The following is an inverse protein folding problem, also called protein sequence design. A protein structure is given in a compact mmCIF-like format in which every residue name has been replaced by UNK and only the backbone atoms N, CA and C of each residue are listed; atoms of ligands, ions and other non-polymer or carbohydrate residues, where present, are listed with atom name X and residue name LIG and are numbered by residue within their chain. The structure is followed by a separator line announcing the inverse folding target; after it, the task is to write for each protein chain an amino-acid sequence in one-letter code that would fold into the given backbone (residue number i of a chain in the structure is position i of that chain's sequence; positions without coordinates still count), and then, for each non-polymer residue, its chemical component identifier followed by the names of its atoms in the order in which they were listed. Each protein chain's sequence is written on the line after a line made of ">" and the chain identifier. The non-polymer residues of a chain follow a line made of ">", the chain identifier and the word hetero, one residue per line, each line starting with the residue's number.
data_IF_309035680624
#
_entry.id   IF_309035680624
#
_cell.length_a   1.000
_cell.length_b   1.000
_cell.length_c   1.000
_cell.angle_alpha   90.00
_cell.angle_beta   90.00
_cell.angle_gamma   90.00
#
_symmetry.space_group_name_H-M   'P 1'
#
loop_
_entity.id
_entity.type
_entity.pdbx_description
1 polymer ?
#
# COMPACT_ATOMS: atom_id res chain seq x y z
N UNK A 1 -30.31 -4.60 -64.60
CA UNK A 1 -30.52 -5.28 -63.66
C UNK A 1 -29.07 -4.84 -63.22
N UNK A 2 -29.05 -2.93 -61.76
CA UNK A 2 -28.20 -2.87 -60.89
C UNK A 2 -27.45 -4.05 -60.19
N UNK A 3 -26.39 -4.88 -60.45
CA UNK A 3 -25.91 -5.67 -59.04
C UNK A 3 -25.49 -4.66 -57.87
N UNK A 4 -26.22 -4.31 -57.06
CA UNK A 4 -25.73 -3.36 -55.92
C UNK A 4 -24.15 -4.59 -55.32
N UNK A 5 -23.08 -3.58 -55.27
CA UNK A 5 -22.10 -4.49 -54.46
C UNK A 5 -22.29 -4.49 -52.97
N UNK A 6 -22.56 -5.86 -52.51
CA UNK A 6 -22.67 -5.78 -50.88
C UNK A 6 -21.25 -5.35 -50.43
N UNK A 7 -20.81 -4.03 -49.58
CA UNK A 7 -19.57 -3.84 -49.72
C UNK A 7 -19.34 -4.34 -48.31
N UNK A 8 -17.88 -4.62 -47.88
CA UNK A 8 -17.06 -5.53 -47.84
C UNK A 8 -16.91 -5.24 -45.85
N UNK A 9 -18.31 -4.12 -45.21
CA UNK A 9 -18.32 -3.68 -44.37
C UNK A 9 -18.30 -4.71 -43.00
N UNK A 10 -19.40 -6.17 -43.78
CA UNK A 10 -19.22 -6.73 -42.40
C UNK A 10 -18.28 -7.79 -41.99
N UNK A 11 -17.15 -7.55 -42.79
CA UNK A 11 -15.98 -8.37 -42.20
C UNK A 11 -14.89 -7.51 -41.31
N UNK A 12 -15.01 -5.49 -41.93
CA UNK A 12 -14.31 -4.76 -41.18
C UNK A 12 -15.02 -4.95 -39.77
N UNK A 13 -16.11 -4.82 -39.48
CA UNK A 13 -17.02 -5.06 -38.65
C UNK A 13 -16.49 -5.91 -37.23
N UNK A 14 -16.18 -7.57 -38.38
CA UNK A 14 -16.32 -8.76 -37.36
C UNK A 14 -14.86 -8.22 -37.14
N UNK A 15 -14.02 -7.71 -37.40
CA UNK A 15 -12.47 -7.94 -37.33
C UNK A 15 -11.99 -7.09 -36.38
N UNK A 16 -13.41 -5.69 -36.05
CA UNK A 16 -12.71 -4.34 -35.37
C UNK A 16 -13.17 -5.22 -33.68
N UNK A 17 -14.64 -5.90 -33.78
CA UNK A 17 -15.14 -6.71 -32.59
C UNK A 17 -14.49 -7.65 -32.19
N UNK A 18 -13.52 -8.68 -32.77
CA UNK A 18 -12.72 -9.52 -32.31
C UNK A 18 -11.28 -8.77 -31.72
N UNK A 19 -10.99 -7.69 -32.47
CA UNK A 19 -9.45 -6.82 -31.80
C UNK A 19 -10.30 -6.20 -30.59
N UNK A 20 -11.36 -5.50 -30.23
CA UNK A 20 -11.99 -4.91 -28.99
C UNK A 20 -11.66 -5.85 -28.10
N UNK A 21 -12.14 -7.32 -28.28
CA UNK A 21 -12.31 -8.74 -27.50
C UNK A 21 -11.07 -9.46 -26.84
N UNK A 22 -9.86 -9.15 -27.86
CA UNK A 22 -8.40 -9.82 -27.75
C UNK A 22 -7.60 -8.75 -26.84
N UNK A 23 -8.17 -7.36 -26.79
CA UNK A 23 -7.66 -6.18 -25.70
C UNK A 23 -8.50 -6.36 -24.51
N UNK A 24 -9.48 -6.72 -24.45
CA UNK A 24 -10.29 -7.03 -23.25
C UNK A 24 -9.54 -7.99 -22.48
N UNK A 25 -9.66 -8.84 -23.05
CA UNK A 25 -9.02 -10.14 -22.86
C UNK A 25 -7.81 -9.76 -22.01
N UNK A 26 -6.60 -9.79 -22.77
CA UNK A 26 -5.42 -9.65 -22.29
C UNK A 26 -5.14 -8.26 -21.58
N UNK A 27 -5.65 -6.88 -21.38
CA UNK A 27 -6.06 -6.47 -20.30
C UNK A 27 -6.59 -6.51 -18.99
N UNK A 28 -7.56 -7.74 -18.85
CA UNK A 28 -8.11 -8.31 -18.00
C UNK A 28 -6.87 -9.29 -17.00
N UNK A 29 -6.55 -9.92 -18.04
CA UNK A 29 -5.13 -11.10 -17.30
C UNK A 29 -4.04 -10.22 -16.84
N UNK A 30 -3.66 -9.16 -17.86
CA UNK A 30 -2.47 -8.34 -17.18
C UNK A 30 -2.91 -7.64 -15.46
N UNK A 31 -4.02 -7.06 -15.62
CA UNK A 31 -4.87 -6.28 -14.40
C UNK A 31 -4.71 -7.29 -13.54
N UNK A 32 -5.19 -8.81 -12.89
CA UNK A 32 -5.03 -9.46 -11.91
C UNK A 32 -3.73 -9.97 -11.43
N UNK A 33 -2.51 -10.27 -12.33
CA UNK A 33 -1.52 -10.22 -12.04
C UNK A 33 -0.54 -9.25 -11.33
N UNK A 34 -0.76 -7.69 -11.71
CA UNK A 34 -0.74 -6.48 -11.28
C UNK A 34 -1.11 -6.11 -9.98
N UNK A 35 -2.00 -7.26 -9.76
CA UNK A 35 -3.03 -6.96 -8.12
C UNK A 35 -1.95 -7.20 -6.76
N UNK A 36 -1.21 -8.29 -7.47
CA UNK A 36 -0.54 -9.12 -6.32
C UNK A 36 0.92 -8.31 -5.89
N UNK A 37 1.63 -7.77 -7.67
CA UNK A 37 2.61 -6.80 -7.04
C UNK A 37 2.26 -5.23 -6.30
N UNK A 38 1.01 -4.81 -6.77
CA UNK A 38 0.73 -3.24 -5.89
C UNK A 38 0.27 -3.95 -4.57
N UNK A 39 -0.18 -5.24 -3.79
CA UNK A 39 -0.15 -5.35 -2.32
C UNK A 39 0.80 -5.59 -1.80
N UNK A 40 2.04 -6.08 -2.63
CA UNK A 40 3.50 -6.76 -1.85
C UNK A 40 3.82 -5.20 -1.62
N UNK A 41 3.77 -4.10 -2.75
CA UNK A 41 4.18 -2.76 -2.93
C UNK A 41 3.85 -2.02 -1.65
N UNK A 42 2.63 -1.94 -1.33
CA UNK A 42 1.53 -1.56 0.12
C UNK A 42 2.60 -1.84 1.17
N UNK A 43 2.65 -3.49 1.23
CA UNK A 43 3.61 -4.21 2.16
C UNK A 43 4.51 -2.98 3.02
N UNK A 44 5.45 -3.31 1.48
CA UNK A 44 6.99 -2.93 1.76
C UNK A 44 6.54 -1.74 2.32
N UNK A 45 5.80 -0.53 1.81
CA UNK A 45 5.39 0.61 2.37
C UNK A 45 5.56 0.87 3.74
N UNK A 46 4.16 -0.29 4.16
CA UNK A 46 3.75 -0.27 5.52
C UNK A 46 5.15 -0.68 6.49
N UNK A 47 6.12 -1.61 6.04
CA UNK A 47 7.19 -1.76 6.49
C UNK A 47 8.12 -0.84 6.80
N UNK A 48 8.24 0.08 5.80
CA UNK A 48 9.19 1.32 6.09
C UNK A 48 8.43 2.35 6.94
N UNK A 49 7.13 2.65 7.11
CA UNK A 49 6.61 3.43 7.07
C UNK A 49 6.94 2.72 9.05
N UNK A 50 6.33 1.96 9.45
CA UNK A 50 7.02 1.15 10.79
C UNK A 50 8.14 1.82 11.25
N UNK A 51 9.47 1.22 10.67
CA UNK A 51 10.87 1.48 11.14
C UNK A 51 11.11 2.86 11.03
N UNK A 52 10.23 3.44 10.64
CA UNK A 52 11.00 5.14 10.17
C UNK A 52 10.46 5.72 11.21
N UNK A 53 8.85 5.65 11.87
CA UNK A 53 8.32 5.70 12.77
C UNK A 53 8.72 5.25 13.86
N UNK A 54 8.97 4.14 14.26
CA UNK A 54 10.51 3.34 15.17
C UNK A 54 11.50 4.52 15.89
N UNK A 55 12.00 4.52 14.18
CA UNK A 55 13.43 5.29 14.95
C UNK A 55 13.01 6.95 15.22
N UNK A 56 12.22 7.42 14.62
CA UNK A 56 11.93 8.74 15.13
C UNK A 56 11.70 8.80 16.39
N UNK A 57 10.63 7.67 16.98
CA UNK A 57 10.35 7.49 18.60
C UNK A 57 11.41 7.08 19.54
N UNK A 58 12.48 6.07 19.13
CA UNK A 58 13.48 5.78 19.72
C UNK A 58 14.42 6.83 20.08
N UNK A 59 14.58 8.18 18.85
CA UNK A 59 15.51 9.26 18.72
C UNK A 59 14.73 10.13 20.24
N UNK A 60 13.56 10.34 20.19
CA UNK A 60 13.15 11.12 20.80
C UNK A 60 12.95 10.55 22.51
N UNK A 61 12.86 9.29 22.45
CA UNK A 61 13.13 8.29 23.87
C UNK A 61 14.36 8.65 24.18
N UNK A 62 15.42 8.45 23.65
CA UNK A 62 16.84 8.87 23.96
C UNK A 62 17.32 9.89 24.01
N UNK A 63 16.78 11.36 23.52
CA UNK A 63 16.63 12.69 23.72
C UNK A 63 16.65 12.61 25.64
N UNK A 64 15.99 11.86 26.31
CA UNK A 64 15.76 11.76 27.37
C UNK A 64 15.18 12.68 28.52
N UNK A 65 14.13 13.39 27.62
CA UNK A 65 13.44 14.71 28.17
C UNK A 65 11.58 14.26 28.74
N UNK A 66 11.60 12.79 28.11
CA UNK A 66 9.96 12.52 28.67
C UNK A 66 10.37 10.93 28.94
N UNK A 67 9.11 10.38 28.94
CA UNK A 67 9.13 8.91 29.55
C UNK A 67 8.64 8.35 28.87
N UNK A 68 8.56 7.07 28.18
CA UNK A 68 8.73 6.39 27.09
C UNK A 68 6.96 6.08 27.16
N UNK A 69 6.21 6.01 28.47
CA UNK A 69 4.60 6.44 27.95
C UNK A 69 4.28 7.79 27.29
N UNK A 70 5.04 8.76 27.81
CA UNK A 70 4.28 10.13 27.36
C UNK A 70 4.81 10.36 25.61
N UNK A 71 6.10 9.89 25.03
CA UNK A 71 6.60 9.31 23.76
C UNK A 71 5.23 8.63 23.10
N UNK A 72 4.86 7.37 23.52
CA UNK A 72 4.19 6.47 22.92
C UNK A 72 3.08 7.82 22.51
N UNK A 73 2.27 8.01 23.78
CA UNK A 73 0.87 8.73 23.95
C UNK A 73 0.66 10.09 22.70
N UNK A 74 1.88 10.66 22.55
CA UNK A 74 2.43 11.52 21.64
C UNK A 74 2.97 11.09 20.60
N UNK A 75 3.01 10.13 20.15
CA UNK A 75 3.84 9.71 18.97
C UNK A 75 3.72 10.26 18.11
N UNK A 76 2.21 10.97 17.84
CA UNK A 76 2.40 11.49 15.93
C UNK A 76 2.65 13.05 15.89
N UNK A 77 3.05 13.78 17.51
CA UNK A 77 3.65 15.00 17.92
C UNK A 77 4.94 14.85 17.54
N UNK A 78 5.82 13.68 17.97
CA UNK A 78 7.25 13.35 17.55
C UNK A 78 7.46 13.30 16.33
N UNK A 79 6.83 12.52 15.15
CA UNK A 79 6.65 12.44 13.68
C UNK A 79 6.19 13.64 13.24
N UNK A 80 5.60 14.45 13.57
CA UNK A 80 5.14 15.71 13.16
C UNK A 80 5.93 16.74 13.08
N UNK A 81 6.98 16.99 14.17
CA UNK A 81 8.37 18.12 14.72
C UNK A 81 9.04 17.22 13.79
N UNK A 82 9.53 16.03 13.34
CA UNK A 82 11.01 15.46 12.82
C UNK A 82 11.01 16.37 11.06
N UNK A 83 12.14 17.10 11.12
CA UNK A 83 12.45 17.27 9.75
C UNK A 83 12.69 16.13 9.06
N UNK A 84 12.34 14.62 9.37
CA UNK A 84 13.12 13.85 8.75
C UNK A 84 12.08 12.99 8.08
N UNK A 85 10.95 13.42 7.64
CA UNK A 85 9.89 12.38 7.22
C UNK A 85 8.71 13.72 6.76
N UNK A 86 7.96 13.36 6.09
CA UNK A 86 6.60 13.74 5.85
C UNK A 86 5.25 13.19 6.68
N UNK A 87 5.39 13.25 8.10
CA UNK A 87 4.29 13.19 9.02
C UNK A 87 2.88 12.31 8.25
N UNK A 88 2.42 13.49 7.23
CA UNK A 88 1.58 13.15 6.82
C UNK A 88 1.04 11.62 6.15
N UNK A 89 2.64 10.87 5.44
CA UNK A 89 2.56 9.81 4.55
C UNK A 89 2.97 8.61 5.55
N UNK A 90 3.01 9.19 7.18
CA UNK A 90 4.28 8.03 7.37
C UNK A 90 3.37 7.95 8.56
N UNK A 91 2.11 8.72 9.64
CA UNK A 91 1.30 8.29 9.97
C UNK A 91 0.20 6.67 9.78
N UNK A 92 0.31 6.54 8.52
CA UNK A 92 -0.44 5.83 7.60
C UNK A 92 0.23 4.34 7.04
N UNK A 93 -0.09 3.17 7.42
CA UNK A 93 0.23 2.27 6.40
C UNK A 93 0.20 2.38 5.09
N UNK A 94 0.28 1.15 4.08
CA UNK A 94 0.22 1.29 2.57
C UNK A 94 -0.96 1.34 2.64
N UNK A 95 -1.99 0.85 3.00
CA UNK A 95 -3.19 0.59 3.16
C UNK A 95 -4.29 1.95 3.60
N UNK A 96 -3.89 3.11 3.99
CA UNK A 96 -4.20 4.23 4.23
C UNK A 96 -4.98 4.44 5.75
N UNK A 97 -4.56 2.88 6.33
CA UNK A 97 -4.87 3.01 7.72
C UNK A 97 -3.89 3.44 8.61
N UNK A 98 -4.19 3.83 9.88
CA UNK A 98 -3.26 4.22 11.04
C UNK A 98 -2.37 3.19 11.29
N UNK A 99 -1.39 3.74 11.72
CA UNK A 99 -0.37 2.71 12.77
C UNK A 99 -0.81 2.81 14.24
N UNK A 100 -0.07 1.70 14.57
CA UNK A 100 -0.40 1.68 16.14
C UNK A 100 0.67 1.40 16.72
N UNK A 101 0.98 2.40 18.33
CA UNK A 101 2.15 2.14 18.83
C UNK A 101 1.61 2.25 19.71
N UNK A 102 2.61 1.17 20.60
CA UNK A 102 2.56 0.59 21.63
C UNK A 102 3.77 0.34 23.01
N UNK A 103 3.17 0.64 24.13
CA UNK A 103 4.81 0.38 24.70
C UNK A 103 4.60 -1.48 25.61
N UNK A 104 5.97 -2.16 25.26
CA UNK A 104 5.68 -3.56 25.81
C UNK A 104 6.28 -3.77 27.30
N UNK A 105 6.45 -4.56 27.77
CA UNK A 105 6.47 -4.65 28.69
C UNK A 105 7.94 -4.72 29.41
N UNK A 106 8.87 -5.14 28.23
CA UNK A 106 10.19 -4.68 28.49
C UNK A 106 10.81 -2.95 27.65
N UNK A 107 9.91 -2.32 28.26
CA UNK A 107 9.99 -0.09 28.00
C UNK A 107 10.17 -0.13 26.51
N UNK A 108 10.25 -1.80 25.77
CA UNK A 108 10.14 -1.03 24.15
C UNK A 108 9.12 -0.66 23.55
N UNK A 109 9.15 0.55 22.79
CA UNK A 109 8.78 0.63 21.52
C UNK A 109 7.84 0.31 20.45
N UNK A 110 6.54 -0.37 20.24
CA UNK A 110 6.70 -1.27 19.44
C UNK A 110 5.36 -0.25 18.64
N UNK A 111 5.83 -0.86 17.23
CA UNK A 111 4.91 0.12 16.34
C UNK A 111 4.51 -1.05 15.29
N UNK A 112 2.81 -1.01 15.26
CA UNK A 112 2.24 -2.37 14.32
C UNK A 112 1.40 -1.36 13.58
N UNK A 113 0.82 -2.22 12.49
CA UNK A 113 -0.53 -2.35 11.05
C UNK A 113 -1.17 -3.51 11.48
N UNK A 114 -2.25 -3.18 11.68
CA UNK A 114 -3.36 -4.32 11.39
C UNK A 114 -3.43 -5.18 10.29
N UNK A 115 -3.37 -4.04 9.03
CA UNK A 115 -3.53 -4.73 7.47
C UNK A 115 -2.15 -5.32 7.45
N UNK A 116 -1.06 -4.88 7.89
CA UNK A 116 0.23 -5.72 7.33
C UNK A 116 0.47 -7.20 7.84
N UNK A 117 -0.33 -7.38 9.57
CA UNK A 117 -0.08 -8.52 10.31
C UNK A 117 -1.30 -9.48 9.15
N UNK A 118 -2.58 -9.16 8.75
CA UNK A 118 -3.16 -10.02 8.24
C UNK A 118 -2.95 -10.53 6.53
N UNK A 119 -1.83 -9.47 6.34
CA UNK A 119 -1.52 -9.32 4.74
C UNK A 119 -0.68 -10.57 5.36
N UNK A 120 0.50 -10.55 6.36
CA UNK A 120 1.28 -11.93 6.56
C UNK A 120 1.07 -12.93 6.48
N UNK A 121 -0.32 -13.31 7.58
CA UNK A 121 -0.91 -14.35 7.91
C UNK A 121 -1.65 -15.22 6.61
N UNK A 122 -2.24 -14.15 5.61
CA UNK A 122 -3.04 -14.53 4.68
C UNK A 122 -1.77 -15.19 3.31
N UNK A 123 -0.21 -14.58 3.40
CA UNK A 123 0.86 -15.12 2.61
C UNK A 123 1.48 -16.17 3.33
N UNK A 124 1.63 -16.49 4.46
CA UNK A 124 2.96 -16.86 5.06
C UNK A 124 1.89 -18.84 4.80
N UNK A 125 0.43 -18.71 4.69
CA UNK A 125 0.03 -19.99 4.50
C UNK A 125 -0.07 -20.82 3.22
N UNK A 126 0.79 -19.91 2.59
CA UNK A 126 0.87 -20.67 1.09
C UNK A 126 2.58 -21.10 0.33
#
# INVERSE_FOLDING_TARGET
>A
MTRKKKKKRAVTLIEIMIVIMLISLIGGALAFNMRGSMDQGRAFKSEQNIARVRDILLMADADGNLSTEEVVEKWQFFVGKSPLVDASKVIVDGWNQPLNVVKNDDDDIVVTSDRLSRYRTDHAIK
#
